data_IF_695953146520
#
_entry.id   IF_695953146520
#
_cell.length_a   1.000
_cell.length_b   1.000
_cell.length_c   1.000
_cell.angle_alpha   90.00
_cell.angle_beta   90.00
_cell.angle_gamma   90.00
#
_symmetry.space_group_name_H-M   'P 1'
#
loop_
_entity.id
_entity.type
_entity.pdbx_description
1 polymer ?
#
# COMPACT_ATOMS: atom_id res chain seq x y z
N UNK A 1 -24.68 -16.67 -10.69
CA UNK A 1 -24.62 -16.75 -8.85
C UNK A 1 -23.82 -18.11 -8.29
N UNK A 2 -24.15 -19.05 -9.17
CA UNK A 2 -23.42 -20.16 -8.46
C UNK A 2 -21.91 -20.27 -8.78
N UNK A 3 -22.22 -19.63 -10.15
CA UNK A 3 -20.13 -20.12 -10.65
C UNK A 3 -19.24 -19.17 -10.20
N UNK A 4 -20.03 -17.82 -9.51
CA UNK A 4 -19.02 -16.67 -8.53
C UNK A 4 -18.70 -17.43 -7.59
N UNK A 5 -19.68 -18.21 -6.82
CA UNK A 5 -19.28 -18.86 -5.63
C UNK A 5 -18.08 -19.98 -5.75
N UNK A 6 -18.63 -20.59 -7.14
CA UNK A 6 -17.40 -21.62 -7.21
C UNK A 6 -15.81 -21.10 -8.04
N UNK A 7 -15.93 -20.29 -8.17
CA UNK A 7 -14.41 -19.25 -8.76
C UNK A 7 -13.99 -18.79 -7.17
N UNK A 8 -14.92 -18.47 -6.21
CA UNK A 8 -13.93 -17.97 -4.97
C UNK A 8 -13.93 -19.29 -4.12
N UNK A 9 -14.66 -20.05 -4.20
CA UNK A 9 -14.02 -21.00 -3.39
C UNK A 9 -12.83 -22.12 -3.77
N UNK A 10 -12.27 -21.85 -5.44
CA UNK A 10 -10.95 -22.22 -5.71
C UNK A 10 -10.17 -21.46 -5.54
N UNK A 11 -9.98 -20.26 -5.70
CA UNK A 11 -9.13 -19.25 -5.34
C UNK A 11 -8.86 -19.31 -3.57
N UNK A 12 -9.70 -19.53 -2.83
CA UNK A 12 -8.99 -19.97 -1.37
C UNK A 12 -9.08 -21.16 -1.02
N UNK A 13 -9.07 -22.45 -1.65
CA UNK A 13 -8.48 -23.68 -1.23
C UNK A 13 -7.36 -24.06 -1.81
N UNK A 14 -7.29 -23.48 -3.09
CA UNK A 14 -5.95 -24.47 -4.09
C UNK A 14 -5.13 -23.39 -3.88
N UNK A 15 -3.59 -23.96 -4.27
CA UNK A 15 -2.09 -23.52 -4.52
C UNK A 15 -2.20 -22.01 -4.62
N UNK A 16 -1.69 -21.49 -3.28
CA UNK A 16 -1.89 -19.66 -3.94
C UNK A 16 -0.53 -19.33 -4.35
N UNK A 17 0.44 -20.38 -4.43
CA UNK A 17 1.27 -19.80 -5.52
C UNK A 17 1.68 -20.08 -6.78
N UNK A 18 0.68 -21.14 -6.91
CA UNK A 18 0.34 -21.52 -8.84
C UNK A 18 -0.55 -20.48 -9.62
N UNK A 19 -1.36 -19.62 -8.83
CA UNK A 19 -2.61 -18.73 -9.61
C UNK A 19 -1.77 -17.41 -9.41
N UNK A 20 -0.46 -17.21 -9.36
CA UNK A 20 -0.05 -15.66 -9.39
C UNK A 20 0.12 -15.45 -10.78
N UNK A 21 -0.37 -14.64 -11.81
CA UNK A 21 -0.72 -14.03 -12.79
C UNK A 21 0.82 -13.21 -13.11
N UNK A 22 1.06 -12.88 -11.91
CA UNK A 22 1.75 -11.09 -12.46
C UNK A 22 2.91 -11.89 -11.18
N UNK A 23 4.32 -12.21 -11.39
CA UNK A 23 5.79 -12.71 -10.62
C UNK A 23 6.43 -11.52 -10.40
N UNK A 24 5.94 -10.33 -10.84
CA UNK A 24 6.53 -9.35 -10.27
C UNK A 24 5.65 -8.33 -9.74
N UNK A 25 4.26 -8.47 -9.21
CA UNK A 25 3.50 -7.40 -8.89
C UNK A 25 4.02 -6.79 -7.80
N UNK A 26 4.17 -5.50 -7.99
CA UNK A 26 4.80 -4.34 -6.73
C UNK A 26 3.84 -4.66 -5.43
N UNK A 27 2.23 -4.72 -5.97
CA UNK A 27 1.21 -4.63 -4.41
C UNK A 27 2.00 -6.25 -3.76
N UNK A 28 2.31 -6.99 -4.02
CA UNK A 28 2.71 -8.59 -3.84
C UNK A 28 4.41 -8.71 -3.13
N UNK A 29 4.52 -7.48 -3.84
CA UNK A 29 6.42 -7.34 -3.18
C UNK A 29 6.36 -6.41 -1.78
N UNK A 30 5.34 -5.43 -1.86
CA UNK A 30 5.56 -4.44 -0.74
C UNK A 30 4.36 -4.85 0.69
N UNK A 31 3.22 -5.94 0.01
CA UNK A 31 3.37 -7.39 1.26
C UNK A 31 4.17 -8.23 1.92
N UNK A 32 4.74 -8.43 1.12
CA UNK A 32 5.97 -9.30 1.65
C UNK A 32 7.09 -8.27 2.12
N UNK A 33 7.54 -7.45 2.25
CA UNK A 33 8.33 -6.41 2.74
C UNK A 33 7.84 -6.34 4.01
N UNK A 34 6.32 -5.84 4.26
CA UNK A 34 5.47 -5.63 5.34
C UNK A 34 5.70 -6.72 6.35
N UNK A 35 5.45 -7.80 5.67
CA UNK A 35 5.63 -8.95 6.66
C UNK A 35 7.03 -9.22 7.03
N UNK A 36 7.48 -9.46 6.19
CA UNK A 36 9.68 -9.83 6.72
C UNK A 36 9.76 -8.69 8.14
N UNK A 37 9.43 -7.37 8.07
CA UNK A 37 9.04 -6.18 9.08
C UNK A 37 8.72 -6.47 9.71
N UNK A 38 7.07 -6.50 9.75
CA UNK A 38 6.34 -6.77 11.10
C UNK A 38 5.18 -7.82 11.19
N UNK A 39 5.86 -8.86 11.10
CA UNK A 39 5.21 -10.58 11.36
C UNK A 39 3.72 -10.55 11.91
N UNK A 40 4.12 -9.61 13.17
CA UNK A 40 2.73 -9.94 13.94
C UNK A 40 1.86 -8.21 13.73
N UNK A 41 1.99 -7.54 12.43
CA UNK A 41 0.98 -6.43 12.32
C UNK A 41 0.15 -7.05 11.13
N UNK A 42 -1.08 -6.82 11.33
CA UNK A 42 -1.82 -7.19 10.29
C UNK A 42 -2.80 -5.95 9.54
N UNK A 43 -3.37 -6.21 8.39
CA UNK A 43 -4.09 -5.29 7.82
C UNK A 43 -4.94 -5.90 6.67
N UNK A 44 -5.74 -5.49 6.33
CA UNK A 44 -6.07 -5.87 5.25
C UNK A 44 -6.55 -4.46 3.64
N UNK A 45 -6.54 -4.97 2.63
CA UNK A 45 -6.62 -3.68 1.37
C UNK A 45 -7.68 -3.95 0.48
N UNK A 46 -7.90 -3.15 -0.24
CA UNK A 46 -8.95 -2.66 -1.26
C UNK A 46 -8.68 -1.86 -2.09
N UNK A 47 -9.37 -2.54 -3.34
CA UNK A 47 -8.87 -0.93 -4.17
C UNK A 47 -10.65 -0.44 -4.53
N UNK A 48 -10.72 0.50 -4.29
CA UNK A 48 -12.07 1.89 -4.73
C UNK A 48 -11.93 2.32 -6.00
N UNK A 49 -13.17 2.31 -6.93
CA UNK A 49 -13.20 3.29 -7.61
C UNK A 49 -12.58 4.64 -7.79
N UNK A 50 -13.32 5.24 -6.72
CA UNK A 50 -12.77 6.61 -6.29
C UNK A 50 -13.10 6.81 -5.07
N UNK A 51 -12.30 7.63 -4.28
CA UNK A 51 -12.44 7.96 -2.65
C UNK A 51 -12.59 9.35 -2.38
N UNK A 52 -13.35 9.62 -1.42
CA UNK A 52 -13.55 10.68 -1.05
C UNK A 52 -13.44 11.13 0.47
N UNK A 53 -12.79 12.15 0.84
CA UNK A 53 -12.94 12.36 2.39
C UNK A 53 -13.95 13.03 3.02
N UNK A 54 -14.55 13.26 3.91
CA UNK A 54 -16.03 13.69 4.36
C UNK A 54 -16.30 15.11 4.36
N UNK A 55 -15.45 15.81 3.55
CA UNK A 55 -15.25 17.30 2.68
C UNK A 55 -16.07 16.98 1.21
N UNK A 56 -15.47 15.91 0.80
CA UNK A 56 -15.93 15.55 -0.84
C UNK A 56 -14.99 15.87 -1.85
N UNK A 57 -13.78 16.08 -0.95
CA UNK A 57 -12.54 16.17 -1.71
C UNK A 57 -12.02 14.75 -2.05
N UNK A 58 -11.17 14.57 -3.28
CA UNK A 58 -10.90 13.20 -3.82
C UNK A 58 -9.67 13.17 -3.04
N UNK A 59 -9.43 11.97 -2.39
CA UNK A 59 -8.02 11.65 -1.88
C UNK A 59 -7.68 9.98 -2.55
N UNK A 60 -6.60 9.74 -2.50
CA UNK A 60 -5.81 8.60 -3.12
C UNK A 60 -5.58 7.44 -2.62
N UNK A 61 -5.30 7.32 -1.00
CA UNK A 61 -5.71 6.11 -0.28
C UNK A 61 -6.15 6.52 1.17
N UNK A 62 -6.59 5.83 1.59
CA UNK A 62 -6.15 5.89 3.43
C UNK A 62 -6.24 4.98 4.12
N UNK A 63 -5.77 4.69 5.27
CA UNK A 63 -6.00 3.87 6.49
C UNK A 63 -7.18 3.95 7.17
N UNK A 64 -7.55 2.95 7.47
CA UNK A 64 -9.28 3.02 8.53
C UNK A 64 -8.62 2.17 9.75
N UNK A 65 -8.54 2.83 11.05
CA UNK A 65 -8.11 1.98 12.07
C UNK A 65 -9.60 2.08 12.80
N UNK A 66 -9.72 0.64 13.56
CA UNK A 66 -11.02 0.55 14.73
C UNK A 66 -10.57 0.36 15.46
N UNK A 67 -11.27 0.31 16.63
CA UNK A 67 -10.65 -0.19 17.89
C UNK A 67 -11.17 -1.55 17.74
N UNK A 68 -10.27 -2.97 18.17
CA UNK A 68 -10.03 -4.07 18.40
C UNK A 68 -10.37 -4.86 16.42
N UNK A 69 -10.29 -4.06 15.92
CA UNK A 69 -10.22 -4.52 13.93
C UNK A 69 -9.21 -4.42 13.53
N UNK A 70 -9.19 -5.45 12.79
CA UNK A 70 -7.66 -5.18 11.60
C UNK A 70 -7.83 -3.70 10.90
N UNK A 71 -6.39 -3.24 10.85
CA UNK A 71 -6.32 -1.84 9.78
C UNK A 71 -6.66 -2.03 8.39
N UNK A 72 -8.07 -1.46 7.69
CA UNK A 72 -8.29 -1.70 6.62
C UNK A 72 -7.33 -0.43 5.80
N UNK A 73 -6.77 -0.67 4.45
CA UNK A 73 -6.02 0.25 3.75
C UNK A 73 -6.93 0.12 2.45
N UNK A 74 -7.27 1.60 1.96
CA UNK A 74 -8.38 1.46 0.38
C UNK A 74 -7.17 2.54 -0.32
N UNK A 75 -6.83 1.91 -1.46
CA UNK A 75 -6.40 2.68 -2.88
C UNK A 75 -7.32 3.04 -3.62
N UNK A 76 -6.90 4.49 -4.41
CA UNK A 76 -8.34 4.73 -5.52
C UNK A 76 -7.29 3.85 -6.76
N UNK A 77 -8.47 3.66 -7.33
CA UNK A 77 -8.41 2.78 -8.78
C UNK A 77 -7.85 3.86 -9.87
N UNK A 78 -8.06 5.17 -9.33
CA UNK A 78 -7.57 6.54 -10.72
C UNK A 78 -6.46 6.43 -10.84
N UNK A 79 -5.45 5.49 -9.96
CA UNK A 79 -4.06 5.64 -10.44
C UNK A 79 -3.23 4.74 -11.05
N UNK A 80 -2.28 5.24 -11.38
CA UNK A 80 -1.33 4.52 -12.18
C UNK A 80 -0.92 3.70 -11.11
N UNK A 81 -0.20 2.32 -12.19
CA UNK A 81 0.43 1.30 -10.91
C UNK A 81 1.40 2.03 -10.23
N UNK A 82 2.43 2.86 -10.63
CA UNK A 82 3.28 3.50 -10.08
C UNK A 82 3.02 4.62 -8.54
N UNK A 83 2.11 5.12 -9.32
CA UNK A 83 1.57 5.74 -8.22
C UNK A 83 0.61 4.83 -7.16
N UNK A 84 -0.38 4.01 -7.73
CA UNK A 84 -0.45 3.42 -6.14
C UNK A 84 0.22 2.25 -5.35
N UNK A 85 1.73 2.18 -5.89
CA UNK A 85 2.80 1.42 -5.33
C UNK A 85 2.95 1.99 -4.23
N UNK A 86 3.07 3.43 -4.53
CA UNK A 86 3.85 4.47 -3.37
C UNK A 86 2.59 4.78 -2.65
N UNK A 87 1.57 4.71 -2.93
CA UNK A 87 0.26 5.30 -1.65
C UNK A 87 0.10 3.71 -0.72
N UNK A 88 0.23 3.04 -1.55
CA UNK A 88 -0.19 1.44 -0.57
C UNK A 88 1.14 1.43 0.40
N UNK A 89 2.23 1.92 -0.07
CA UNK A 89 3.57 1.98 1.02
C UNK A 89 2.78 3.00 2.05
N UNK A 90 2.81 4.19 2.10
CA UNK A 90 2.47 5.09 2.74
C UNK A 90 1.54 4.33 3.65
N UNK A 91 0.44 4.36 3.22
CA UNK A 91 -0.83 3.22 4.11
C UNK A 91 -0.45 2.67 4.64
N UNK A 92 0.62 1.32 4.34
CA UNK A 92 1.35 0.46 5.28
C UNK A 92 2.33 0.85 6.19
N UNK A 93 3.03 2.45 5.77
CA UNK A 93 3.45 2.79 7.03
C UNK A 93 2.64 3.43 8.35
N UNK A 94 1.41 4.07 7.45
CA UNK A 94 0.44 4.07 9.01
C UNK A 94 0.04 2.92 9.66
N UNK A 95 0.21 1.88 9.03
CA UNK A 95 0.00 0.81 9.64
C UNK A 95 0.98 0.73 11.05
N UNK A 96 2.37 0.25 10.02
CA UNK A 96 3.69 0.42 10.86
C UNK A 96 3.69 0.75 12.44
N UNK A 97 3.03 2.11 11.74
CA UNK A 97 3.64 3.31 13.15
C UNK A 97 2.27 3.42 14.19
N UNK A 98 1.26 2.80 13.22
CA UNK A 98 0.08 2.80 14.06
C UNK A 98 -0.98 4.15 14.43
N UNK A 99 -1.94 4.03 14.98
CA UNK A 99 -2.97 5.26 14.80
C UNK A 99 -2.54 6.47 15.92
N UNK A 100 -2.83 7.71 15.20
CA UNK A 100 -2.60 8.73 15.66
C UNK A 100 -0.74 9.17 15.67
N UNK A 101 -0.02 8.57 14.95
CA UNK A 101 1.35 9.09 14.39
C UNK A 101 1.16 9.73 13.43
N UNK A 102 0.31 9.88 12.69
CA UNK A 102 0.31 10.96 11.35
C UNK A 102 1.23 11.03 10.64
N UNK A 103 1.84 12.00 10.02
CA UNK A 103 2.95 11.95 9.17
C UNK A 103 4.22 12.36 9.88
N UNK A 104 4.37 12.09 11.11
CA UNK A 104 5.44 12.44 11.80
C UNK A 104 6.88 11.41 11.43
N UNK A 105 8.07 12.17 12.66
CA UNK A 105 9.20 11.29 12.23
C UNK A 105 9.37 9.82 12.33
N UNK A 106 8.71 8.86 13.29
CA UNK A 106 7.82 7.95 13.17
C UNK A 106 7.23 7.28 12.19
N UNK A 107 6.14 7.62 11.47
CA UNK A 107 5.87 7.71 9.64
C UNK A 107 6.94 7.42 9.11
N UNK A 108 7.72 8.42 8.74
CA UNK A 108 8.89 8.33 8.14
C UNK A 108 9.93 7.40 8.04
N UNK A 109 10.23 6.95 9.57
CA UNK A 109 11.00 6.39 9.52
C UNK A 109 10.30 4.60 8.58
N UNK A 110 9.15 3.86 9.80
CA UNK A 110 8.45 3.09 8.79
C UNK A 110 8.52 2.87 7.81
N UNK A 111 7.84 4.17 6.62
CA UNK A 111 7.89 4.26 5.15
C UNK A 111 9.26 3.88 4.78
N UNK A 112 10.16 4.17 5.38
CA UNK A 112 11.56 4.35 4.86
C UNK A 112 11.93 3.24 4.57
N UNK A 113 11.88 2.17 5.71
CA UNK A 113 12.41 0.99 6.19
C UNK A 113 11.38 0.07 5.06
N UNK A 114 9.81 0.08 4.71
CA UNK A 114 9.07 -0.35 4.24
C UNK A 114 9.82 -0.68 2.53
N UNK A 115 10.16 0.84 1.88
CA UNK A 115 10.95 0.95 0.86
C UNK A 115 12.35 0.22 0.69
N UNK A 116 12.72 0.37 1.66
CA UNK A 116 14.48 -0.26 1.89
C UNK A 116 14.13 -1.81 1.32
N UNK A 117 13.28 -2.36 1.87
CA UNK A 117 13.06 -3.86 1.77
C UNK A 117 12.28 -4.57 1.06
N UNK A 118 11.61 -3.40 0.42
CA UNK A 118 10.62 -3.54 -1.42
C UNK A 118 11.91 -3.57 -2.15
N UNK A 119 12.71 -2.42 -1.94
CA UNK A 119 13.83 -2.51 -2.75
C UNK A 119 14.55 -3.39 -2.53
N UNK A 120 15.06 -4.22 -1.71
CA UNK A 120 15.82 -5.42 -0.93
C UNK A 120 15.74 -6.15 -2.28
N UNK A 121 14.11 -6.97 -2.22
CA UNK A 121 13.31 -8.29 -2.27
C UNK A 121 13.48 -7.94 -4.19
N UNK A 122 13.19 -6.30 -4.22
CA UNK A 122 13.26 -6.24 -6.05
C UNK A 122 14.28 -6.83 -6.37
N UNK A 123 15.75 -6.12 -6.21
CA UNK A 123 17.12 -6.43 -6.14
C UNK A 123 17.61 -7.48 -6.59
N UNK A 124 17.22 -8.85 -5.20
CA UNK A 124 17.25 -10.38 -5.08
C UNK A 124 16.84 -10.76 -6.48
N UNK A 125 15.76 -10.60 -6.48
CA UNK A 125 14.98 -10.97 -7.45
C UNK A 125 14.94 -10.99 -9.20
N UNK A 126 15.28 -9.98 -9.01
CA UNK A 126 15.34 -9.45 -10.80
C UNK A 126 16.24 -8.51 -11.41
N UNK A 127 17.33 -8.85 -10.15
CA UNK A 127 18.65 -8.42 -10.79
C UNK A 127 18.71 -6.47 -10.58
N UNK A 128 19.88 -5.72 -10.67
CA UNK A 128 20.09 -4.75 -11.04
C UNK A 128 19.52 -3.68 -11.80
N UNK A 129 19.30 -4.32 -12.98
CA UNK A 129 17.81 -3.60 -13.69
C UNK A 129 16.24 -3.64 -13.62
N UNK A 130 16.00 -4.52 -12.68
CA UNK A 130 15.03 -4.42 -11.96
C UNK A 130 14.95 -2.94 -11.15
N UNK A 131 14.70 -2.00 -12.29
CA UNK A 131 14.84 -0.45 -11.32
C UNK A 131 14.03 -0.49 -10.29
N UNK A 132 15.04 0.22 -9.33
CA UNK A 132 14.55 0.66 -8.04
C UNK A 132 13.74 2.14 -8.64
N UNK A 133 12.30 1.52 -8.17
CA UNK A 133 11.38 2.90 -8.00
C UNK A 133 11.95 4.04 -7.33
N UNK A 134 12.31 4.71 -7.71
CA UNK A 134 12.63 6.05 -7.14
C UNK A 134 11.53 6.54 -6.99
N UNK A 135 11.14 6.66 -5.69
CA UNK A 135 9.80 7.11 -5.03
C UNK A 135 10.47 8.62 -4.98
N UNK A 136 9.52 9.41 -5.50
CA UNK A 136 9.65 10.88 -5.62
C UNK A 136 9.14 11.32 -4.34
N UNK A 137 9.97 11.71 -3.58
CA UNK A 137 10.29 12.32 -2.15
C UNK A 137 9.33 13.73 -2.72
N UNK A 138 9.61 13.90 -3.64
CA UNK A 138 9.12 15.34 -3.97
C UNK A 138 7.60 15.86 -4.48
N UNK A 139 6.86 14.44 -5.14
CA UNK A 139 5.59 14.26 -5.11
C UNK A 139 4.82 14.74 -3.89
N UNK A 140 5.70 14.58 -2.48
CA UNK A 140 4.92 14.79 -1.57
C UNK A 140 4.81 16.25 -0.81
N UNK A 141 5.59 16.91 -0.96
CA UNK A 141 6.03 18.08 -0.76
C UNK A 141 5.59 19.15 -2.02
N UNK A 142 4.99 18.61 -3.10
CA UNK A 142 4.14 19.44 -3.81
C UNK A 142 2.75 19.48 -3.48
N UNK A 143 2.08 18.36 -2.98
CA UNK A 143 0.73 18.58 -2.11
C UNK A 143 0.13 19.09 -1.36
N UNK A 144 1.86 19.03 -0.03
CA UNK A 144 1.07 19.89 0.88
C UNK A 144 1.40 21.24 0.78
N UNK A 145 2.16 21.78 -0.18
CA UNK A 145 2.18 22.92 -0.06
C UNK A 145 1.08 24.01 -0.57
N UNK A 146 0.41 22.95 -1.58
CA UNK A 146 -0.95 23.69 -2.17
C UNK A 146 -2.32 23.76 -1.17
N UNK A 147 -2.05 23.24 0.08
CA UNK A 147 -2.80 23.57 1.05
C UNK A 147 -3.41 24.99 1.95
N UNK A 148 -1.77 25.73 1.68
CA UNK A 148 -2.07 27.18 2.75
C UNK A 148 -1.51 28.43 1.88
N UNK A 149 -2.20 28.79 0.73
CA UNK A 149 -1.75 29.90 -0.02
C UNK A 149 -3.49 29.74 -0.06
N UNK A 150 -4.31 29.31 -0.05
CA UNK A 150 -5.65 29.92 0.09
C UNK A 150 -6.19 30.57 1.60
N UNK A 151 -5.46 31.74 2.25
CA UNK A 151 -6.10 32.58 2.61
C UNK A 151 -6.54 34.31 1.92
#
# INVERSE_FOLDING_TARGET
>A
MQQSMQISLLCSTEHKEENMIFINSPFAILDEAFRNLYPDKKYKACIEPSIKDDEGNRVFGFTQFSKGETPVIAISAELNIMDATEIFAHELAHVAAGEGAGHGERWGEEFQRIFDEYNRIGKERFGEDGKEIETAPEYREEQEDNGEENE
#
